data_IF_679927982227
#
_entry.id   IF_679927982227
#
_cell.length_a   1.000
_cell.length_b   1.000
_cell.length_c   1.000
_cell.angle_alpha   90.00
_cell.angle_beta   90.00
_cell.angle_gamma   90.00
#
_symmetry.space_group_name_H-M   'P 1'
#
loop_
_entity.id
_entity.type
_entity.pdbx_description
1 polymer ?
#
# COMPACT_ATOMS: atom_id res chain seq x y z
N UNK A 1 13.60 13.44 14.56
CA UNK A 1 14.83 14.10 14.03
C UNK A 1 14.83 13.75 12.51
N UNK A 2 14.20 14.35 11.52
CA UNK A 2 14.26 13.80 10.23
C UNK A 2 12.99 12.92 9.57
N UNK A 3 12.71 11.43 10.12
CA UNK A 3 12.04 10.09 9.67
C UNK A 3 12.79 10.00 9.11
N UNK A 4 13.84 9.59 8.22
CA UNK A 4 14.27 9.37 7.63
C UNK A 4 15.12 7.48 7.95
N UNK A 5 14.50 6.49 7.43
CA UNK A 5 14.71 4.90 7.48
C UNK A 5 16.24 4.95 8.12
N UNK A 6 16.50 3.91 8.89
CA UNK A 6 17.98 3.18 9.01
C UNK A 6 17.83 1.71 8.82
N UNK A 7 18.88 1.26 8.22
CA UNK A 7 19.39 0.19 8.22
C UNK A 7 19.50 -0.90 9.69
N UNK A 8 19.83 -2.18 9.67
CA UNK A 8 20.07 -3.13 10.89
C UNK A 8 20.65 -2.45 11.87
N UNK A 9 22.21 -1.92 11.14
CA UNK A 9 23.07 -1.47 12.14
C UNK A 9 23.19 -0.10 12.39
N UNK A 10 21.74 0.81 12.22
CA UNK A 10 21.26 2.13 12.42
C UNK A 10 21.88 2.85 11.42
N UNK A 11 22.72 2.53 10.59
CA UNK A 11 23.26 3.83 9.75
C UNK A 11 21.79 4.41 8.85
N UNK A 12 21.38 5.41 8.65
CA UNK A 12 20.79 5.85 7.80
C UNK A 12 21.04 5.45 5.91
N UNK A 13 19.01 5.07 5.92
CA UNK A 13 19.37 4.20 3.90
C UNK A 13 18.94 4.83 3.23
N UNK A 14 20.05 4.68 2.32
CA UNK A 14 20.18 5.70 1.02
C UNK A 14 19.08 5.06 0.37
N UNK A 15 18.37 5.30 -1.04
CA UNK A 15 17.14 5.99 -1.56
C UNK A 15 18.08 4.27 -2.37
N UNK A 16 19.43 3.94 -3.14
CA UNK A 16 19.54 2.96 -3.79
C UNK A 16 21.05 3.17 -3.97
N UNK A 17 21.61 1.58 -3.13
CA UNK A 17 23.35 2.08 -2.78
C UNK A 17 24.08 1.91 -4.15
N UNK A 18 23.81 2.19 -5.33
CA UNK A 18 24.66 2.31 -6.68
C UNK A 18 24.24 3.46 -7.64
N UNK A 19 22.30 3.25 -7.92
CA UNK A 19 21.93 4.21 -8.31
C UNK A 19 21.26 5.66 -8.06
N UNK A 20 21.82 5.81 -6.29
CA UNK A 20 21.60 6.92 -5.84
C UNK A 20 21.49 7.08 -4.37
N UNK A 21 22.99 6.89 -4.04
CA UNK A 21 23.63 6.78 -2.48
C UNK A 21 22.90 7.92 -1.79
N UNK A 22 23.23 8.90 -2.30
CA UNK A 22 23.72 10.44 -1.65
C UNK A 22 21.90 10.72 -1.01
N UNK A 23 21.05 10.16 -1.59
CA UNK A 23 19.22 10.38 -2.04
C UNK A 23 18.90 9.35 -0.25
N UNK A 24 18.29 9.83 0.23
CA UNK A 24 17.63 8.55 1.15
C UNK A 24 16.46 8.29 0.46
N UNK A 25 15.15 7.81 1.20
CA UNK A 25 13.83 7.52 0.67
C UNK A 25 12.84 8.56 0.86
N UNK A 26 13.54 9.56 1.78
CA UNK A 26 12.74 10.81 2.04
C UNK A 26 13.07 11.71 0.92
N UNK A 27 12.21 11.91 0.07
CA UNK A 27 12.57 13.33 -1.25
C UNK A 27 12.99 14.36 -0.30
N UNK A 28 14.19 15.09 -0.62
CA UNK A 28 14.55 16.30 -0.11
C UNK A 28 15.48 16.32 1.31
N UNK A 29 15.86 15.03 1.16
CA UNK A 29 16.53 14.60 2.63
C UNK A 29 17.57 14.02 2.13
N UNK A 30 18.77 14.24 1.98
CA UNK A 30 20.40 13.97 1.68
C UNK A 30 20.77 13.46 2.61
N UNK A 31 21.98 12.37 2.53
CA UNK A 31 23.34 12.04 3.50
C UNK A 31 24.35 11.96 2.95
N UNK A 32 25.84 11.84 3.72
CA UNK A 32 26.49 11.83 3.48
C UNK A 32 27.44 11.55 4.62
N UNK A 33 28.57 10.65 4.71
CA UNK A 33 29.67 10.72 5.09
C UNK A 33 29.13 9.25 6.43
N UNK A 34 29.88 9.43 7.49
CA UNK A 34 29.33 7.90 8.67
C UNK A 34 28.19 7.99 8.98
N UNK A 35 27.28 8.82 8.78
CA UNK A 35 26.07 8.54 8.88
C UNK A 35 25.02 7.54 8.12
N UNK A 36 25.70 7.48 6.80
CA UNK A 36 25.32 6.26 5.52
C UNK A 36 26.20 4.69 6.16
N UNK A 37 26.80 4.81 7.09
CA UNK A 37 27.99 3.40 7.22
C UNK A 37 29.37 3.77 7.37
N UNK A 38 30.60 2.83 7.88
CA UNK A 38 31.83 3.33 8.38
C UNK A 38 32.30 3.64 6.83
N UNK A 39 33.28 4.99 6.51
CA UNK A 39 33.94 5.31 5.72
C UNK A 39 35.15 5.94 6.03
N UNK A 40 36.42 6.44 5.24
CA UNK A 40 37.51 6.72 5.40
C UNK A 40 36.66 8.52 5.07
N UNK A 41 37.94 9.66 5.01
CA UNK A 41 37.67 10.89 4.98
C UNK A 41 37.50 10.96 3.32
N UNK A 42 38.15 10.38 2.25
CA UNK A 42 37.70 10.70 1.09
C UNK A 42 36.39 10.49 0.43
N UNK A 43 36.02 9.16 1.03
CA UNK A 43 34.61 9.07 0.76
C UNK A 43 33.91 9.73 1.13
N UNK A 44 33.87 9.83 2.44
CA UNK A 44 32.91 11.16 3.08
C UNK A 44 32.77 12.74 2.63
N UNK A 45 34.26 12.96 2.12
CA UNK A 45 34.42 13.91 1.21
C UNK A 45 33.86 13.99 -0.58
N UNK A 46 34.13 12.87 -1.26
CA UNK A 46 33.07 12.53 -2.27
C UNK A 46 32.12 12.69 -2.13
N UNK A 47 31.31 11.88 -0.81
CA UNK A 47 29.82 11.93 -1.28
C UNK A 47 29.31 13.50 -0.14
N UNK A 48 29.94 13.86 0.67
CA UNK A 48 29.21 15.41 1.14
C UNK A 48 29.39 16.73 -0.70
N UNK A 49 29.97 16.58 -1.66
CA UNK A 49 29.79 16.98 -2.84
C UNK A 49 29.08 16.36 -3.80
N UNK A 50 29.06 15.20 -3.79
CA UNK A 50 27.56 14.52 -4.38
C UNK A 50 26.29 14.83 -3.67
N UNK A 51 26.41 14.74 -2.53
CA UNK A 51 24.95 15.18 -1.51
C UNK A 51 24.85 17.11 -1.80
N UNK A 52 25.58 17.87 -1.74
CA UNK A 52 25.15 19.47 -2.10
C UNK A 52 25.35 19.62 -3.65
N UNK A 53 25.25 18.47 -4.52
CA UNK A 53 25.17 19.21 -5.80
C UNK A 53 23.95 18.28 -6.24
N UNK A 54 23.19 17.09 -4.90
CA UNK A 54 22.19 16.72 -5.17
C UNK A 54 21.03 17.63 -4.91
N UNK A 55 21.29 18.45 -3.56
CA UNK A 55 21.12 19.56 -3.14
C UNK A 55 20.03 21.12 -4.20
N UNK A 56 21.22 21.43 -5.00
CA UNK A 56 21.26 22.34 -5.80
C UNK A 56 20.68 21.85 -6.87
N UNK A 57 20.50 20.81 -7.69
CA UNK A 57 19.40 19.75 -8.04
C UNK A 57 18.16 20.11 -7.65
N UNK A 58 18.01 19.95 -6.43
CA UNK A 58 16.49 20.02 -5.60
C UNK A 58 16.30 21.31 -5.98
N UNK A 59 17.08 21.91 -5.23
CA UNK A 59 16.36 23.56 -4.96
C UNK A 59 16.20 24.04 -6.61
N UNK A 60 16.87 23.85 -7.31
CA UNK A 60 16.87 24.72 -9.02
C UNK A 60 16.04 24.43 -10.29
N UNK A 61 15.20 23.70 -9.88
CA UNK A 61 14.26 22.91 -10.81
C UNK A 61 12.75 23.13 -10.47
N UNK A 62 12.07 22.78 -10.92
CA UNK A 62 10.90 22.69 -10.73
C UNK A 62 10.63 21.49 -10.67
N UNK A 63 9.62 21.21 -9.45
CA UNK A 63 9.29 19.84 -9.19
C UNK A 63 7.84 19.41 -9.46
N UNK A 64 7.56 18.33 -9.81
CA UNK A 64 6.28 17.74 -10.42
C UNK A 64 5.98 16.85 -9.06
N UNK A 65 4.82 17.42 -8.36
CA UNK A 65 4.21 16.49 -7.04
C UNK A 65 3.20 15.61 -7.71
N UNK A 66 3.29 14.25 -6.97
CA UNK A 66 2.90 13.44 -7.50
C UNK A 66 1.24 13.69 -6.97
N UNK A 67 0.16 14.15 -7.93
CA UNK A 67 -1.53 14.66 -7.53
C UNK A 67 -1.98 13.28 -6.53
N UNK A 68 -1.69 12.17 -6.79
CA UNK A 68 -2.77 11.70 -5.53
C UNK A 68 -2.13 11.10 -4.31
N UNK A 69 -2.77 12.36 -3.48
CA UNK A 69 -2.57 12.59 -2.44
C UNK A 69 -3.98 12.59 -1.22
N UNK A 70 -3.85 11.74 -0.12
CA UNK A 70 -4.76 12.03 0.95
C UNK A 70 -5.15 13.66 0.93
N UNK A 71 -6.96 13.42 1.16
CA UNK A 71 -7.47 15.12 1.44
C UNK A 71 -8.34 14.85 2.46
N UNK A 72 -8.93 16.16 3.14
CA UNK A 72 -10.09 16.10 3.93
C UNK A 72 -11.27 16.17 2.79
N UNK A 73 -12.22 14.91 2.52
CA UNK A 73 -13.27 15.16 1.53
C UNK A 73 -14.50 15.14 2.21
N UNK A 74 -15.00 14.90 3.26
CA UNK A 74 -16.26 15.57 4.33
C UNK A 74 -15.56 16.16 5.53
N UNK A 75 -15.53 17.59 5.68
CA UNK A 75 -15.26 18.26 6.83
C UNK A 75 -16.38 18.40 7.69
N UNK A 76 -17.17 18.22 7.66
CA UNK A 76 -19.02 17.87 8.26
C UNK A 76 -18.83 16.68 9.24
N UNK A 77 -17.88 15.72 8.65
CA UNK A 77 -17.91 14.08 9.54
C UNK A 77 -16.78 14.34 10.47
N UNK A 78 -15.55 15.42 10.41
CA UNK A 78 -14.62 14.90 10.72
C UNK A 78 -14.85 16.06 12.24
N UNK A 79 -14.52 15.16 13.49
CA UNK A 79 -14.73 15.75 14.51
C UNK A 79 -13.12 15.74 15.45
N UNK A 80 -12.42 15.87 14.51
CA UNK A 80 -10.81 16.49 14.97
C UNK A 80 -10.23 15.29 16.25
N UNK A 81 -10.78 14.37 16.06
CA UNK A 81 -10.16 13.54 17.03
C UNK A 81 -8.61 12.94 16.66
N UNK A 82 -7.68 13.20 15.40
CA UNK A 82 -6.16 13.36 15.63
C UNK A 82 -6.13 11.72 15.28
N UNK A 83 -6.62 11.08 15.14
CA UNK A 83 -6.07 9.40 14.60
C UNK A 83 -5.47 9.43 13.08
N UNK A 84 -5.67 10.26 12.18
CA UNK A 84 -4.91 10.13 11.06
C UNK A 84 -3.45 10.84 11.22
N UNK A 85 -3.26 11.87 12.13
CA UNK A 85 -2.04 12.00 12.49
C UNK A 85 -0.88 11.09 13.11
N UNK A 86 -1.47 10.19 13.86
CA UNK A 86 -0.80 9.46 14.40
C UNK A 86 -0.34 7.92 13.08
N UNK A 87 -1.36 8.12 12.57
CA UNK A 87 -1.68 6.98 11.40
C UNK A 87 -0.29 7.12 10.20
N UNK A 88 -0.06 8.88 10.47
CA UNK A 88 0.65 9.11 9.38
C UNK A 88 1.96 9.02 9.31
N UNK A 89 2.59 7.83 8.39
CA UNK A 89 3.82 7.44 8.57
C UNK A 89 5.10 8.65 8.05
N UNK A 90 5.27 9.32 7.29
CA UNK A 90 5.52 10.78 7.09
C UNK A 90 5.43 11.91 8.02
N UNK A 91 4.19 11.78 8.82
CA UNK A 91 4.24 13.10 9.67
C UNK A 91 3.53 14.29 8.69
N UNK A 92 2.95 13.84 7.72
CA UNK A 92 2.24 15.07 6.83
C UNK A 92 1.61 15.61 7.55
N UNK A 93 0.48 14.86 8.24
CA UNK A 93 -1.23 15.75 8.48
C UNK A 93 -0.62 16.37 10.10
N UNK A 94 -1.29 17.32 10.58
CA UNK A 94 -1.71 18.66 11.23
C UNK A 94 -2.35 18.47 11.77
N UNK A 95 -3.57 18.96 13.03
CA UNK A 95 -4.45 19.53 12.93
C UNK A 95 -4.30 20.72 12.80
N UNK A 96 -5.16 21.37 12.61
CA UNK A 96 -5.31 23.29 12.48
C UNK A 96 -6.70 23.82 12.49
N UNK A 97 -7.36 24.18 14.00
CA UNK A 97 -8.40 24.41 13.88
C UNK A 97 -9.18 23.07 14.53
N UNK A 98 -8.80 22.21 14.73
CA UNK A 98 -9.70 21.23 14.78
C UNK A 98 -9.58 19.89 13.65
N UNK A 99 -9.43 20.55 12.33
CA UNK A 99 -8.98 19.82 11.63
C UNK A 99 -7.91 19.24 10.63
N UNK A 100 -7.77 18.08 10.13
CA UNK A 100 -6.79 17.43 9.52
C UNK A 100 -6.39 18.79 8.17
N UNK A 101 -5.28 19.20 8.21
CA UNK A 101 -4.74 20.13 7.28
C UNK A 101 -3.17 18.77 6.82
N UNK A 102 -3.57 18.62 5.04
CA UNK A 102 -2.29 17.37 5.05
C UNK A 102 -1.05 18.53 4.07
N UNK A 103 -0.19 18.26 4.48
CA UNK A 103 1.04 19.23 3.77
C UNK A 103 1.55 17.74 2.18
N UNK A 104 1.06 18.42 1.36
CA UNK A 104 0.93 17.80 -0.18
C UNK A 104 2.28 17.35 -0.32
N UNK A 105 3.70 18.56 -0.05
CA UNK A 105 4.82 17.78 -0.22
C UNK A 105 5.20 16.96 0.55
N UNK A 106 4.73 16.70 1.64
CA UNK A 106 5.26 15.29 2.70
C UNK A 106 4.37 14.33 2.61
N UNK A 107 3.01 14.34 2.04
CA UNK A 107 2.06 13.28 1.62
C UNK A 107 3.02 12.70 0.76
N UNK A 108 3.62 11.10 0.88
CA UNK A 108 3.70 9.71 0.00
C UNK A 108 2.11 9.33 -0.62
N UNK A 109 1.07 9.94 -0.73
CA UNK A 109 0.26 8.98 -1.42
C UNK A 109 -0.30 7.36 -0.45
N UNK A 110 0.20 7.06 0.28
CA UNK A 110 0.00 5.98 0.91
C UNK A 110 -1.33 5.23 1.46
N UNK A 111 -1.66 6.39 1.62
CA UNK A 111 -3.15 6.17 2.04
C UNK A 111 -3.50 5.68 3.65
N UNK A 112 -2.54 5.28 4.20
CA UNK A 112 -3.03 4.97 5.46
C UNK A 112 -3.52 5.47 6.24
N UNK A 113 -3.57 6.54 6.37
CA UNK A 113 -4.76 7.30 7.75
C UNK A 113 -6.34 7.19 6.93
N UNK A 114 -6.40 6.93 5.90
CA UNK A 114 -8.08 7.25 5.73
C UNK A 114 -8.91 6.03 6.17
N UNK A 115 -8.26 5.09 5.98
CA UNK A 115 -8.93 3.62 6.98
C UNK A 115 -8.63 3.97 8.65
N UNK A 116 -7.71 4.75 8.93
CA UNK A 116 -7.39 5.31 10.71
C UNK A 116 -8.68 6.10 10.88
N UNK A 117 -9.31 6.60 10.34
CA UNK A 117 -10.22 7.64 10.32
C UNK A 117 -11.60 6.99 10.82
N UNK A 118 -12.06 7.31 12.21
CA UNK A 118 -13.26 6.47 11.94
C UNK A 118 -14.78 7.15 11.80
N UNK A 119 -14.69 8.65 11.45
CA UNK A 119 -15.68 9.53 10.76
C UNK A 119 -15.66 9.33 9.25
N UNK A 120 -14.41 8.11 8.66
CA UNK A 120 -14.37 7.97 6.99
C UNK A 120 -14.17 9.29 6.61
N UNK A 121 -13.79 10.62 7.10
CA UNK A 121 -13.90 12.07 6.46
C UNK A 121 -12.93 11.96 5.24
N UNK A 122 -11.86 11.64 5.40
CA UNK A 122 -10.55 11.51 4.25
C UNK A 122 -10.88 10.58 3.04
N UNK A 123 -9.92 11.08 2.30
CA UNK A 123 -10.27 10.06 1.08
C UNK A 123 -8.40 10.70 -0.27
N UNK A 124 -8.76 9.51 -0.66
CA UNK A 124 -7.07 10.00 -2.00
C UNK A 124 -8.12 10.54 -3.07
N UNK A 125 -6.75 11.42 -3.61
CA UNK A 125 -7.50 12.37 -5.11
C UNK A 125 -6.97 11.00 -6.32
N UNK A 126 -7.63 10.70 -7.14
CA UNK A 126 -7.34 9.95 -8.12
C UNK A 126 -7.67 8.42 -7.62
N UNK A 127 -7.90 8.24 -6.60
CA UNK A 127 -8.15 6.88 -5.70
C UNK A 127 -9.30 7.22 -4.59
N UNK A 128 -10.20 7.73 -5.34
CA UNK A 128 -11.13 7.86 -4.33
C UNK A 128 -12.34 6.65 -3.73
N UNK A 129 -12.64 6.26 -2.91
CA UNK A 129 -13.15 5.43 -2.28
C UNK A 129 -14.75 4.43 -3.31
N UNK A 130 -14.97 5.97 -3.86
CA UNK A 130 -15.93 5.22 -5.25
C UNK A 130 -15.59 4.70 -6.16
N UNK A 131 -14.12 5.51 -6.69
CA UNK A 131 -13.61 4.26 -7.83
C UNK A 131 -12.91 3.56 -7.40
N UNK A 132 -12.57 3.22 -6.06
CA UNK A 132 -12.17 2.03 -6.05
C UNK A 132 -13.21 0.90 -6.01
N UNK A 133 -14.44 0.79 -5.13
CA UNK A 133 -15.39 0.33 -5.43
C UNK A 133 -16.12 -0.02 -6.91
N UNK A 134 -15.92 1.19 -7.60
CA UNK A 134 -16.44 0.55 -8.93
C UNK A 134 -15.58 0.15 -9.65
N UNK A 135 -13.60 -0.04 -9.20
CA UNK A 135 -13.04 -1.20 -10.00
C UNK A 135 -13.35 -2.74 -9.95
N UNK A 136 -13.62 -2.42 -8.36
CA UNK A 136 -13.88 -3.88 -7.51
C UNK A 136 -15.35 -4.61 -8.20
N UNK A 137 -16.34 -3.82 -8.36
CA UNK A 137 -17.51 -4.12 -8.97
C UNK A 137 -17.51 -4.36 -10.34
N UNK A 138 -16.93 -3.41 -11.21
CA UNK A 138 -16.53 -3.75 -12.55
C UNK A 138 -15.91 -5.10 -12.82
N UNK A 139 -14.67 -5.39 -12.23
CA UNK A 139 -13.83 -6.69 -12.02
C UNK A 139 -14.80 -7.97 -11.61
N UNK A 140 -15.71 -8.20 -10.90
CA UNK A 140 -16.24 -9.37 -10.52
C UNK A 140 -17.98 -9.73 -10.99
N UNK A 141 -18.70 -8.42 -11.44
CA UNK A 141 -19.90 -8.48 -11.71
C UNK A 141 -19.91 -9.46 -13.28
N UNK A 142 -18.66 -8.53 -13.90
CA UNK A 142 -18.74 -8.94 -15.52
C UNK A 142 -18.63 -10.30 -15.67
N UNK A 143 -17.42 -10.95 -14.79
CA UNK A 143 -17.45 -12.44 -14.95
C UNK A 143 -18.46 -13.89 -14.77
N UNK A 144 -18.25 -14.35 -15.80
CA UNK A 144 -19.00 -15.95 -15.82
C UNK A 144 -17.62 -17.41 -15.05
N UNK A 145 -16.73 -17.14 -14.60
CA UNK A 145 -16.00 -17.63 -13.69
C UNK A 145 -16.05 -18.14 -12.79
N UNK A 146 -16.20 -19.33 -12.19
CA UNK A 146 -16.91 -20.41 -11.33
C UNK A 146 -16.17 -19.53 -10.07
N UNK A 147 -14.54 -19.45 -9.97
CA UNK A 147 -14.19 -18.72 -8.90
C UNK A 147 -13.31 -17.82 -9.03
N UNK A 148 -13.73 -16.25 -7.79
CA UNK A 148 -13.40 -15.27 -8.31
C UNK A 148 -12.52 -14.70 -7.06
N UNK A 149 -11.05 -14.96 -7.41
CA UNK A 149 -10.13 -14.07 -6.87
C UNK A 149 -9.78 -12.66 -6.74
N UNK A 150 -9.94 -12.04 -5.94
CA UNK A 150 -9.18 -10.24 -6.25
C UNK A 150 -8.33 -10.34 -5.62
N UNK A 151 -7.24 -10.25 -6.58
CA UNK A 151 -5.49 -9.25 -5.76
C UNK A 151 -5.86 -7.82 -5.54
N UNK A 152 -5.44 -7.52 -4.35
CA UNK A 152 -4.80 -6.10 -4.53
C UNK A 152 -3.51 -6.03 -4.23
N UNK A 153 -2.83 -5.59 -5.33
CA UNK A 153 -1.48 -5.46 -5.48
C UNK A 153 -0.50 -4.18 -5.30
N UNK A 154 0.65 -4.13 -4.49
CA UNK A 154 1.09 -2.75 -4.48
C UNK A 154 1.63 -2.49 -5.60
N UNK A 155 1.54 -1.22 -6.61
CA UNK A 155 1.69 -0.49 -7.52
C UNK A 155 3.50 -0.94 -7.62
N UNK A 156 4.43 -0.65 -7.27
CA UNK A 156 5.51 -0.06 -7.37
C UNK A 156 6.60 -1.49 -7.52
N UNK A 157 6.38 -2.48 -6.49
CA UNK A 157 7.05 -3.54 -6.30
C UNK A 157 6.66 -4.75 -6.64
N UNK A 158 5.49 -4.94 -5.95
CA UNK A 158 4.72 -6.32 -5.81
C UNK A 158 4.12 -6.92 -7.38
N UNK A 159 3.59 -5.39 -8.34
CA UNK A 159 3.15 -5.26 -9.61
C UNK A 159 4.18 -5.53 -10.46
N UNK A 160 5.85 -5.73 -10.35
CA UNK A 160 6.49 -5.51 -10.85
C UNK A 160 6.83 -7.07 -10.89
N UNK A 161 6.57 -7.75 -9.42
CA UNK A 161 6.96 -9.33 -9.60
C UNK A 161 6.15 -9.96 -10.50
N UNK A 162 4.83 -9.66 -10.63
CA UNK A 162 3.56 -10.05 -11.50
C UNK A 162 3.53 -9.27 -12.64
N UNK A 163 4.51 -8.51 -13.01
CA UNK A 163 4.39 -8.20 -14.54
C UNK A 163 5.93 -9.27 -15.09
N UNK A 164 6.69 -9.31 -14.36
CA UNK A 164 7.92 -10.55 -14.51
C UNK A 164 7.51 -11.88 -14.67
N UNK A 165 6.54 -12.36 -13.59
CA UNK A 165 5.69 -13.44 -13.90
C UNK A 165 5.08 -13.96 -15.60
N UNK A 166 4.53 -12.33 -15.61
CA UNK A 166 3.34 -12.67 -16.95
C UNK A 166 4.82 -12.64 -18.54
N UNK A 167 5.56 -11.99 -18.30
CA UNK A 167 6.84 -11.53 -19.13
C UNK A 167 7.89 -12.98 -19.17
N UNK A 168 7.66 -13.81 -18.72
CA UNK A 168 9.03 -15.22 -18.32
C UNK A 168 7.26 -16.34 -18.85
N UNK A 169 6.00 -15.71 -18.97
CA UNK A 169 5.26 -16.77 -19.44
C UNK A 169 4.87 -18.15 -18.22
N UNK A 170 4.89 -17.41 -16.92
CA UNK A 170 4.21 -18.41 -15.90
C UNK A 170 2.87 -18.47 -15.93
N UNK A 171 2.45 -19.79 -16.32
CA UNK A 171 1.27 -20.30 -15.88
C UNK A 171 0.42 -20.24 -14.47
N UNK A 172 -0.83 -19.14 -14.78
CA UNK A 172 -1.12 -19.49 -13.39
C UNK A 172 -2.94 -19.46 -13.52
N UNK A 173 -3.49 -19.50 -12.49
CA UNK A 173 -5.22 -19.36 -12.41
C UNK A 173 -5.91 -18.26 -13.08
N UNK A 174 -6.75 -18.48 -13.51
CA UNK A 174 -7.55 -17.10 -14.75
C UNK A 174 -8.75 -16.67 -13.70
N UNK A 175 -8.51 -17.38 -12.32
CA UNK A 175 -9.76 -16.63 -11.25
C UNK A 175 -9.10 -15.43 -10.82
N UNK A 176 -7.69 -14.98 -10.99
CA UNK A 176 -7.34 -14.05 -10.15
C UNK A 176 -7.42 -12.78 -11.26
N UNK A 177 -7.80 -11.66 -10.32
CA UNK A 177 -8.34 -10.69 -10.85
C UNK A 177 -7.52 -9.45 -10.21
N UNK A 178 -6.59 -8.98 -10.58
CA UNK A 178 -6.01 -7.69 -9.89
C UNK A 178 -5.69 -6.22 -10.06
N UNK A 179 -6.48 -5.75 -8.79
CA UNK A 179 -6.15 -4.10 -8.95
C UNK A 179 -5.06 -3.61 -8.11
N UNK A 180 -4.22 -2.66 -8.98
CA UNK A 180 -2.87 -2.30 -8.44
C UNK A 180 -3.03 -1.12 -7.91
N UNK A 181 -2.74 -0.69 -6.32
CA UNK A 181 -2.96 0.66 -5.56
C UNK A 181 -1.40 0.74 -5.16
N UNK A 182 -1.10 2.54 -4.77
CA UNK A 182 -0.37 2.23 -4.53
C UNK A 182 0.50 1.89 -3.21
N UNK A 183 -0.28 1.64 -2.08
CA UNK A 183 -0.01 0.64 -1.01
C UNK A 183 -1.60 0.41 -0.32
N UNK A 184 -1.11 -1.05 0.05
CA UNK A 184 -2.53 -1.88 0.53
C UNK A 184 -3.25 -0.72 1.71
N UNK A 185 -2.11 -0.09 2.57
CA UNK A 185 -2.42 0.49 3.46
C UNK A 185 -3.62 1.64 3.71
N UNK A 186 -4.04 1.66 2.19
CA UNK A 186 -5.32 2.37 1.50
C UNK A 186 -6.61 1.73 1.98
N UNK A 187 -6.29 0.16 2.29
CA UNK A 187 -7.62 -0.73 2.04
C UNK A 187 -8.31 -0.35 3.69
N UNK A 188 -9.57 -0.09 3.72
CA UNK A 188 -10.17 -0.38 4.48
C UNK A 188 -11.18 -1.94 4.38
N UNK A 189 -11.21 -2.39 5.64
CA UNK A 189 -12.24 -3.24 5.86
C UNK A 189 -14.00 -3.38 4.54
N UNK A 190 -13.95 -2.34 4.96
CA UNK A 190 -15.29 -2.20 3.50
C UNK A 190 -15.26 -2.72 2.25
N UNK A 191 -13.92 -2.48 1.82
CA UNK A 191 -13.56 -2.66 0.37
C UNK A 191 -13.41 -4.21 0.32
N UNK A 192 -13.01 -4.47 0.95
CA UNK A 192 -13.41 -6.46 1.59
C UNK A 192 -14.35 -6.90 1.71
N UNK A 193 -15.00 -6.45 2.24
CA UNK A 193 -16.40 -6.90 2.46
C UNK A 193 -17.57 -6.43 1.39
N UNK A 194 -16.93 -5.23 0.39
CA UNK A 194 -17.81 -5.29 -0.53
C UNK A 194 -17.66 -6.10 -1.97
N UNK A 195 -15.35 -6.30 -1.96
CA UNK A 195 -15.39 -7.14 -3.20
C UNK A 195 -16.11 -8.65 -2.85
N UNK A 196 -16.28 -9.61 -1.40
CA UNK A 196 -17.18 -10.32 -1.22
C UNK A 196 -18.57 -9.90 -1.17
N UNK A 197 -19.68 -9.23 -1.25
CA UNK A 197 -20.90 -8.95 -1.77
C UNK A 197 -20.96 -8.99 -3.48
N UNK A 198 -20.24 -8.23 -4.09
CA UNK A 198 -20.35 -8.41 -5.53
C UNK A 198 -19.26 -9.44 -5.94
N UNK A 199 -18.88 -10.34 -5.92
CA UNK A 199 -18.53 -11.75 -6.12
C UNK A 199 -17.66 -12.07 -5.97
N UNK A 200 -16.39 -11.54 -4.76
CA UNK A 200 -15.00 -12.52 -4.24
C UNK A 200 -15.46 -13.94 -3.93
N UNK A 201 -14.91 -14.77 -4.05
CA UNK A 201 -14.88 -15.77 -3.30
C UNK A 201 -13.51 -15.90 -2.27
N UNK A 202 -12.29 -15.47 -2.91
CA UNK A 202 -11.16 -15.16 -2.09
C UNK A 202 -10.87 -13.44 -2.38
N UNK A 203 -9.73 -13.22 -1.46
CA UNK A 203 -9.18 -11.95 -1.51
C UNK A 203 -7.15 -11.78 -1.12
N UNK A 204 -6.36 -11.95 -1.97
CA UNK A 204 -5.29 -11.91 -1.90
C UNK A 204 -4.79 -10.29 -1.92
N UNK A 205 -3.96 -9.93 -0.60
CA UNK A 205 -3.28 -8.76 -0.61
C UNK A 205 -1.69 -8.74 -0.65
N UNK A 206 -1.13 -8.38 -1.81
CA UNK A 206 0.33 -8.53 -2.28
C UNK A 206 0.92 -7.22 -1.66
N UNK A 207 1.80 -7.24 -1.10
CA UNK A 207 2.24 -5.88 -0.34
C UNK A 207 3.69 -6.09 -0.53
N UNK A 208 4.64 -4.96 -0.44
CA UNK A 208 5.65 -4.91 -0.87
C UNK A 208 6.80 -4.97 0.70
N UNK A 209 7.86 -5.52 1.15
CA UNK A 209 8.42 -5.15 2.31
C UNK A 209 8.71 -3.96 2.73
N UNK A 210 9.04 -3.70 3.98
CA UNK A 210 8.68 -2.49 4.58
C UNK A 210 10.13 -1.99 3.66
N UNK A 211 11.68 -2.33 4.00
CA UNK A 211 12.98 -2.08 3.32
C UNK A 211 12.88 -2.09 1.95
N UNK A 212 11.74 -2.79 0.96
CA UNK A 212 12.17 -2.71 -0.50
C UNK A 212 11.51 -1.61 -0.90
N UNK A 213 9.88 -1.80 -0.11
CA UNK A 213 8.65 -0.54 -0.93
C UNK A 213 8.98 0.97 -0.61
N UNK A 214 8.65 1.46 -1.53
CA UNK A 214 8.05 2.98 -1.65
C UNK A 214 7.46 3.51 -0.32
N UNK A 215 7.10 3.03 0.56
CA UNK A 215 6.06 3.97 1.55
C UNK A 215 6.66 3.26 3.04
N UNK A 216 8.07 2.41 2.80
CA UNK A 216 8.57 2.20 4.14
C UNK A 216 7.69 1.54 5.08
N UNK A 217 7.45 2.27 6.33
CA UNK A 217 6.14 1.97 7.27
C UNK A 217 4.83 2.24 7.26
N UNK A 218 4.84 2.82 5.97
CA UNK A 218 2.86 1.70 5.60
C UNK A 218 2.66 0.63 5.21
N UNK A 219 3.99 -0.06 4.29
CA UNK A 219 4.13 -1.63 4.67
C UNK A 219 3.46 -2.07 6.13
N UNK A 220 3.66 -1.81 6.79
CA UNK A 220 4.18 -1.97 8.32
C UNK A 220 2.55 -2.40 8.21
N UNK A 221 1.58 -0.56 7.93
CA UNK A 221 0.67 -0.62 8.40
C UNK A 221 -0.49 -1.68 7.57
N UNK A 222 0.30 -1.57 6.63
CA UNK A 222 -0.64 -3.03 5.98
C UNK A 222 -0.84 -3.84 6.00
N UNK A 223 0.44 -4.99 6.96
CA UNK A 223 0.44 -6.06 7.35
C UNK A 223 -0.34 -6.39 8.65
N UNK A 224 -0.21 -5.26 8.94
CA UNK A 224 -0.82 -5.23 10.62
C UNK A 224 -2.39 -4.95 10.46
N UNK A 225 -2.89 -4.48 9.28
CA UNK A 225 -4.25 -4.37 8.92
C UNK A 225 -4.58 -5.43 8.59
N UNK A 226 -4.45 -6.44 7.63
CA UNK A 226 -4.45 -7.16 6.97
C UNK A 226 -4.74 -8.71 7.95
N UNK A 227 -3.75 -8.32 9.00
CA UNK A 227 -4.32 -9.73 9.91
C UNK A 227 -5.54 -9.40 10.92
N UNK A 228 -5.97 -7.86 11.30
CA UNK A 228 -7.29 -7.43 11.97
C UNK A 228 -8.22 -7.76 10.90
N UNK A 229 -8.40 -7.28 9.74
CA UNK A 229 -9.59 -7.45 8.66
C UNK A 229 -9.71 -9.08 8.77
N UNK A 230 -8.33 -10.17 8.92
CA UNK A 230 -8.95 -11.57 8.80
C UNK A 230 -9.79 -11.90 10.12
N UNK A 231 -9.35 -11.17 10.80
CA UNK A 231 -10.92 -11.65 12.30
C UNK A 231 -11.65 -11.50 11.84
N UNK A 232 -12.21 -9.64 11.75
CA UNK A 232 -13.14 -8.70 11.82
C UNK A 232 -14.08 -9.30 10.32
N UNK A 233 -13.99 -10.45 9.68
CA UNK A 233 -14.12 -10.56 8.25
C UNK A 233 -14.87 -11.96 8.69
N UNK A 234 -15.00 -12.41 9.83
CA UNK A 234 -15.37 -13.85 10.63
C UNK A 234 -17.17 -13.13 11.31
N UNK A 235 -17.20 -11.68 11.98
CA UNK A 235 -18.06 -11.07 12.40
C UNK A 235 -19.16 -11.21 10.93
N UNK A 236 -18.62 -10.78 9.91
CA UNK A 236 -19.67 -11.51 8.89
C UNK A 236 -19.76 -12.63 7.97
N UNK A 237 -19.65 -13.48 8.54
CA UNK A 237 -19.87 -15.09 8.39
C UNK A 237 -19.02 -15.01 7.04
N UNK A 238 -18.01 -14.14 6.76
CA UNK A 238 -17.01 -14.91 5.83
C UNK A 238 -15.67 -15.60 6.90
N UNK A 239 -15.27 -16.02 6.17
CA UNK A 239 -14.32 -17.52 6.28
C UNK A 239 -12.93 -16.74 6.14
N UNK A 240 -12.09 -16.72 7.51
CA UNK A 240 -10.80 -15.92 7.27
C UNK A 240 -9.86 -16.50 6.57
N UNK A 241 -9.93 -17.36 5.77
CA UNK A 241 -9.43 -18.71 5.36
C UNK A 241 -9.24 -17.70 3.91
N UNK A 242 -10.33 -17.32 3.90
CA UNK A 242 -10.36 -16.23 1.99
C UNK A 242 -9.93 -15.51 2.04
N UNK A 243 -9.20 -14.61 3.21
CA UNK A 243 -8.27 -13.92 3.15
C UNK A 243 -6.72 -14.27 3.43
N UNK A 244 -6.00 -13.45 2.16
CA UNK A 244 -4.54 -14.08 1.83
C UNK A 244 -3.36 -12.72 2.31
N UNK A 245 -2.41 -12.37 2.87
CA UNK A 245 -1.50 -12.09 2.48
C UNK A 245 -0.63 -12.69 2.57
N UNK A 246 0.64 -12.07 1.55
CA UNK A 246 1.58 -12.23 1.12
C UNK A 246 2.93 -10.69 1.16
N UNK A 247 4.38 -11.02 1.59
CA UNK A 247 4.64 -10.22 0.82
C UNK A 247 5.53 -10.24 -0.05
N UNK A 248 5.74 -9.57 -0.84
CA UNK A 248 6.20 -9.94 -2.24
C UNK A 248 7.29 -9.74 -2.71
N UNK A 249 8.60 -10.38 -2.77
CA UNK A 249 9.91 -9.51 -2.95
C UNK A 249 10.22 -9.62 -4.62
N UNK A 250 11.23 -9.46 -5.11
CA UNK A 250 10.68 -8.77 -6.48
C UNK A 250 12.42 -9.84 -6.98
N UNK A 251 13.17 -10.21 -6.69
CA UNK A 251 13.76 -11.25 -6.62
C UNK A 251 13.28 -13.02 -6.56
N UNK A 252 12.63 -12.91 -5.67
CA UNK A 252 11.52 -14.12 -5.66
C UNK A 252 10.07 -13.88 -6.33
N UNK A 253 9.83 -12.92 -7.56
CA UNK A 253 8.82 -13.29 -8.36
C UNK A 253 8.60 -14.44 -9.12
N UNK A 254 8.98 -15.52 -8.96
CA UNK A 254 8.86 -16.84 -9.64
C UNK A 254 8.33 -17.72 -8.59
N UNK A 255 8.53 -17.44 -7.07
CA UNK A 255 6.81 -17.96 -5.91
C UNK A 255 5.69 -17.40 -6.11
N UNK A 256 5.54 -16.07 -6.72
CA UNK A 256 4.20 -15.88 -7.13
C UNK A 256 3.45 -17.08 -7.52
N UNK A 257 3.73 -18.00 -8.81
CA UNK A 257 3.16 -18.71 -9.38
C UNK A 257 2.65 -19.69 -8.42
N UNK A 258 3.48 -20.53 -7.34
CA UNK A 258 3.14 -21.22 -6.63
C UNK A 258 2.20 -20.31 -5.16
N UNK A 259 2.45 -19.22 -5.13
CA UNK A 259 1.19 -18.76 -4.37
C UNK A 259 0.17 -18.63 -4.95
N UNK A 260 -0.22 -18.23 -5.92
CA UNK A 260 -1.00 -17.96 -6.57
C UNK A 260 -2.29 -19.29 -7.00
N UNK A 261 -1.42 -20.58 -7.01
CA UNK A 261 -2.12 -21.93 -7.35
C UNK A 261 -2.29 -22.31 -5.83
N UNK A 262 -1.61 -22.19 -4.74
CA UNK A 262 -2.21 -22.81 -3.79
C UNK A 262 -3.36 -21.98 -3.12
N UNK A 263 -3.37 -20.20 -3.44
CA UNK A 263 -4.81 -20.11 -3.08
C UNK A 263 -5.89 -20.22 -3.74
N UNK A 264 -5.44 -20.52 -5.14
CA UNK A 264 -6.90 -20.50 -5.68
C UNK A 264 -7.38 -22.04 -5.78
N UNK A 265 -6.55 -23.06 -5.12
CA UNK A 265 -6.64 -24.37 -4.61
C UNK A 265 -7.75 -24.21 -3.61
N UNK A 266 -6.85 -23.94 -2.27
CA UNK A 266 -7.68 -23.16 -0.87
C UNK A 266 -9.30 -23.03 -1.37
N UNK A 267 -9.12 -22.03 -2.01
CA UNK A 267 -10.44 -21.17 -2.66
C UNK A 267 -11.78 -22.07 -3.33
N UNK A 268 -11.18 -23.20 -4.30
CA UNK A 268 -11.71 -23.90 -4.94
C UNK A 268 -12.32 -25.02 -4.26
N UNK A 269 -11.45 -25.45 -3.23
CA UNK A 269 -11.96 -26.78 -2.11
C UNK A 269 -13.00 -25.90 -1.36
N UNK A 270 -12.86 -25.04 -0.61
CA UNK A 270 -13.44 -23.85 0.37
C UNK A 270 -15.21 -23.62 -0.64
N UNK A 271 -14.98 -23.70 -2.31
CA UNK A 271 -16.27 -23.08 -2.73
C UNK A 271 -16.40 -21.43 -2.72
N UNK A 272 -17.47 -21.26 -3.40
CA UNK A 272 -18.11 -20.07 -3.64
C UNK A 272 -18.38 -19.62 -2.09
N UNK A 273 -18.30 -18.51 -2.40
CA UNK A 273 -19.26 -17.72 -1.13
C UNK A 273 -20.80 -17.36 -1.08
N UNK A 274 -21.52 -18.59 -0.09
CA UNK A 274 -23.12 -18.10 0.11
C UNK A 274 -23.67 -17.17 -0.59
N UNK A 275 -24.10 -17.61 -0.67
CA UNK A 275 -25.46 -15.97 -2.21
C UNK A 275 -25.84 -15.22 -0.54
N UNK A 276 -26.58 -16.31 0.58
CA UNK A 276 -27.13 -15.38 1.50
C UNK A 276 -26.66 -14.35 2.20
N UNK A 277 -24.93 -14.85 2.35
CA UNK A 277 -23.98 -14.01 3.27
C UNK A 277 -23.87 -12.82 2.30
N UNK A 278 -23.51 -12.87 0.75
CA UNK A 278 -23.58 -12.08 -0.26
C UNK A 278 -24.70 -11.07 -0.11
N UNK A 279 -25.82 -11.21 -0.07
CA UNK A 279 -27.16 -10.43 0.48
C UNK A 279 -27.20 -9.29 1.36
N UNK A 280 -26.47 -10.32 2.51
CA UNK A 280 -26.61 -9.67 3.94
C UNK A 280 -25.53 -8.62 3.81
N UNK A 281 -24.00 -9.07 3.55
CA UNK A 281 -23.13 -7.47 2.92
C UNK A 281 -23.76 -6.93 2.20
N UNK A 282 -24.38 -7.19 1.04
CA UNK A 282 -25.42 -5.44 0.49
C UNK A 282 -25.93 -4.69 1.02
N UNK A 283 -26.74 -5.38 1.82
CA UNK A 283 -27.70 -5.07 2.98
C UNK A 283 -26.63 -4.21 3.84
N UNK A 284 -25.79 -4.28 4.50
CA UNK A 284 -25.26 -3.99 5.53
C UNK A 284 -24.35 -2.61 4.92
N UNK A 285 -24.03 -2.64 3.82
CA UNK A 285 -22.65 -1.84 3.54
C UNK A 285 -23.66 -0.45 2.25
N UNK A 286 -24.92 -0.74 1.85
CA UNK A 286 -26.02 0.09 1.65
C UNK A 286 -26.01 0.13 -0.26
#
# INVERSE_FOLDING_TARGET
MLRVPVDEDQFVLERHPKLDPMATKRDGVFAAGAVIGPKDIQSTTAEAEGAAMKVINFLSGERIIEPNKAYLAQPDLCDGCGECVGACPESAIRLVEGKPTINEIMCSGCGACIPACPQSALDQQGLTDAQLKAQIRGLLESSTAEVKILAFVERAVAYTAVDLAGLARLSYPSSIRIIPLPSLARLKLEHLLHAFAYGADGIMLLEAPEHEGPFGLAHVVSEERADDYKWELEDYDVDSVRLWFSRVYVPDWRKLERVFNTFHSMIDDEGSVEEEVREELRQKLG
#
